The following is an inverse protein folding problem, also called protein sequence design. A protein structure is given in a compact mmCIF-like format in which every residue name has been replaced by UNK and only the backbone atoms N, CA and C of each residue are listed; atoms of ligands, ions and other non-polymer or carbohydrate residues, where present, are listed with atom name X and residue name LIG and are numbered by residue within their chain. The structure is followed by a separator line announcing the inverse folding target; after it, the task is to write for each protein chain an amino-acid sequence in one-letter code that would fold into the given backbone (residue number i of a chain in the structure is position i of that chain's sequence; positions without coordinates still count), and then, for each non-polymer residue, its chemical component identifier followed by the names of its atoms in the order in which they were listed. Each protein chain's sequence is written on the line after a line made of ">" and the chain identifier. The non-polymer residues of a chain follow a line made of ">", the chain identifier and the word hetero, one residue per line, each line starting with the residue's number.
data_IF_754832281266
#
_entry.id   IF_754832281266
#
_cell.length_a   1.000
_cell.length_b   1.000
_cell.length_c   1.000
_cell.angle_alpha   90.00
_cell.angle_beta   90.00
_cell.angle_gamma   90.00
#
_symmetry.space_group_name_H-M   'P 1'
#
loop_
_entity.id
_entity.type
_entity.pdbx_description
1 polymer ?
#
# COMPACT_ATOMS: atom_id res chain seq x y z
N UNK A 1 -2.36 -8.44 18.09
CA UNK A 1 -1.73 -6.34 17.77
C UNK A 1 -0.75 -6.77 16.73
N UNK A 2 -0.79 -5.66 16.38
CA UNK A 2 0.44 -5.59 15.14
C UNK A 2 0.77 -4.30 14.75
N UNK A 3 1.98 -3.88 14.94
CA UNK A 3 3.28 -2.69 14.81
C UNK A 3 3.60 -2.92 13.34
N UNK A 4 2.69 -1.97 12.28
CA UNK A 4 3.17 -1.78 10.90
C UNK A 4 3.35 -0.52 10.67
N UNK A 5 5.46 -0.52 9.78
CA UNK A 5 5.51 0.77 9.18
C UNK A 5 5.32 0.90 7.87
N UNK A 6 4.64 1.92 7.04
CA UNK A 6 4.15 2.25 6.24
C UNK A 6 5.70 3.10 5.30
N UNK A 7 6.14 3.28 4.14
CA UNK A 7 7.27 4.25 3.67
C UNK A 7 6.93 4.23 1.95
N UNK A 8 6.73 5.56 1.61
CA UNK A 8 6.58 5.57 -0.15
C UNK A 8 7.51 6.91 -0.30
N UNK A 9 8.05 7.17 -1.92
CA UNK A 9 8.42 8.53 -2.10
C UNK A 9 9.38 9.24 -2.18
N UNK A 10 9.45 9.79 -0.56
CA UNK A 10 10.15 10.43 0.04
C UNK A 10 11.44 9.62 0.58
N UNK A 11 12.50 9.78 0.73
CA UNK A 11 13.42 9.18 1.82
C UNK A 11 13.69 10.52 2.65
N UNK A 12 13.62 9.79 4.11
CA UNK A 12 13.79 10.79 5.33
C UNK A 12 14.49 10.29 6.22
N UNK A 13 15.33 11.18 7.53
CA UNK A 13 15.69 9.83 8.28
C UNK A 13 14.61 9.70 9.15
N UNK A 14 14.50 8.52 9.50
CA UNK A 14 13.84 7.69 10.14
C UNK A 14 14.76 7.17 11.85
N UNK A 15 13.92 7.53 12.77
CA UNK A 15 14.54 6.92 14.06
C UNK A 15 13.34 6.16 15.02
N UNK A 16 13.71 4.49 15.35
CA UNK A 16 13.33 4.20 15.90
C UNK A 16 13.30 4.63 17.40
N UNK A 17 12.50 5.80 17.71
CA UNK A 17 12.53 6.21 19.14
C UNK A 17 11.94 5.30 20.09
N UNK A 18 11.12 4.56 19.45
CA UNK A 18 10.39 3.53 20.45
C UNK A 18 11.25 2.07 20.99
N UNK A 19 12.02 2.36 20.04
CA UNK A 19 13.10 1.07 20.28
C UNK A 19 12.63 -0.28 20.64
N UNK A 20 11.62 -0.46 19.37
CA UNK A 20 10.72 -1.84 19.89
C UNK A 20 10.84 -2.55 18.52
N UNK A 21 10.93 -3.63 18.26
CA UNK A 21 10.85 -4.55 16.95
C UNK A 21 9.06 -3.59 16.38
N UNK A 22 9.23 -3.75 15.10
CA UNK A 22 7.99 -3.62 14.05
C UNK A 22 7.67 -5.39 13.81
N UNK A 23 6.22 -5.67 13.55
CA UNK A 23 5.87 -6.40 13.06
C UNK A 23 6.38 -6.54 11.19
N UNK A 24 5.94 -5.55 10.67
CA UNK A 24 5.80 -5.62 9.42
C UNK A 24 5.73 -4.27 9.09
N UNK A 25 6.42 -4.04 7.55
CA UNK A 25 7.11 -2.99 7.04
C UNK A 25 6.45 -3.32 5.69
N UNK A 26 6.09 -2.15 4.99
CA UNK A 26 5.16 -2.06 3.79
C UNK A 26 5.99 -1.08 2.90
N UNK A 27 6.61 -1.32 1.57
CA UNK A 27 6.98 -0.40 0.72
C UNK A 27 5.85 -0.27 -0.13
N UNK A 28 5.25 1.48 -0.36
CA UNK A 28 4.50 1.59 -1.19
C UNK A 28 5.48 2.29 -2.53
N UNK A 29 6.33 1.73 -2.59
CA UNK A 29 6.95 2.34 -4.27
C UNK A 29 8.11 3.67 -3.65
N UNK A 30 8.89 3.38 -5.39
CA UNK A 30 9.75 4.75 -5.40
C UNK A 30 10.75 4.96 -4.51
N UNK A 31 11.07 4.08 -3.79
CA UNK A 31 12.45 4.28 -2.70
C UNK A 31 13.90 3.49 -3.19
N UNK A 32 14.83 4.00 -2.54
CA UNK A 32 16.20 3.60 -3.04
C UNK A 32 15.88 1.60 -2.14
N UNK A 33 16.86 1.06 -3.27
CA UNK A 33 17.09 -0.33 -2.46
C UNK A 33 18.09 0.37 -1.05
N UNK A 34 18.65 0.89 -0.98
CA UNK A 34 19.65 1.47 0.13
C UNK A 34 19.05 2.35 1.23
N UNK A 35 17.77 3.16 0.74
CA UNK A 35 17.15 3.54 1.94
C UNK A 35 16.00 3.17 2.27
N UNK A 36 15.35 1.65 1.62
CA UNK A 36 14.81 0.63 2.19
C UNK A 36 15.63 -0.41 3.09
N UNK A 37 16.66 -0.58 2.77
CA UNK A 37 17.42 -1.35 3.53
C UNK A 37 17.93 -0.63 4.48
N UNK A 38 17.88 0.56 4.89
CA UNK A 38 18.27 1.61 6.09
C UNK A 38 17.07 1.43 7.04
N UNK A 39 15.65 1.95 6.32
CA UNK A 39 14.27 1.39 7.25
C UNK A 39 14.20 0.03 7.82
N UNK A 40 14.54 -0.96 6.74
CA UNK A 40 14.38 -2.42 7.07
C UNK A 40 15.26 -2.60 9.09
N UNK A 41 16.29 -2.06 8.60
CA UNK A 41 17.36 -2.11 9.82
C UNK A 41 17.28 -1.15 10.96
N UNK A 42 16.73 -0.22 10.57
CA UNK A 42 16.47 1.11 11.36
C UNK A 42 15.05 0.24 12.39
N UNK A 43 14.18 -0.56 12.24
CA UNK A 43 12.78 -1.21 12.37
C UNK A 43 12.81 -2.69 12.70
N UNK A 44 13.34 -3.08 11.90
CA UNK A 44 13.55 -4.68 12.28
C UNK A 44 12.46 -5.30 12.39
N UNK A 45 11.58 -5.20 11.05
CA UNK A 45 10.13 -5.42 10.73
C UNK A 45 10.50 -7.69 10.51
N UNK A 46 9.62 -8.31 11.25
CA UNK A 46 9.36 -9.80 10.99
C UNK A 46 9.52 -10.10 9.77
N UNK A 47 8.26 -9.19 9.19
CA UNK A 47 8.46 -9.26 7.65
C UNK A 47 8.08 -7.96 7.18
N UNK A 48 9.31 -7.64 6.00
CA UNK A 48 9.16 -6.81 4.77
C UNK A 48 8.56 -7.01 3.25
N UNK A 49 7.66 -5.92 3.12
CA UNK A 49 6.57 -6.43 1.62
C UNK A 49 6.68 -5.12 1.15
N UNK A 50 6.75 -5.10 0.04
CA UNK A 50 6.85 -4.11 -1.24
C UNK A 50 6.04 -4.06 -2.04
N UNK A 51 5.23 -3.49 -2.77
CA UNK A 51 5.34 -2.89 -4.47
C UNK A 51 5.99 -2.22 -5.02
N UNK A 52 6.17 -2.42 -6.26
CA UNK A 52 7.07 -1.54 -6.99
C UNK A 52 6.11 -0.05 -7.26
N UNK A 53 6.70 1.26 -7.16
CA UNK A 53 6.43 2.46 -8.33
C UNK A 53 6.83 2.36 -9.22
N UNK A 54 6.26 3.51 -10.35
CA UNK A 54 7.08 3.54 -11.53
C UNK A 54 8.18 4.43 -11.20
N UNK A 55 8.50 4.47 -10.56
CA UNK A 55 10.44 5.44 -10.80
C UNK A 55 11.11 3.84 -10.54
N UNK A 56 10.89 3.18 -9.41
CA UNK A 56 11.70 1.81 -9.37
C UNK A 56 12.01 1.11 -10.39
N UNK A 57 11.76 1.11 -11.71
CA UNK A 57 12.52 0.63 -13.18
C UNK A 57 14.15 0.82 -13.32
N UNK A 58 14.06 2.19 -12.39
CA UNK A 58 15.92 2.80 -12.57
C UNK A 58 16.65 2.12 -12.18
N UNK A 59 16.76 0.82 -10.87
CA UNK A 59 17.15 0.25 -10.53
C UNK A 59 17.22 -0.92 -10.83
N UNK A 60 16.22 -1.79 -11.89
CA UNK A 60 16.57 -2.76 -12.06
C UNK A 60 17.59 -3.17 -13.63
N UNK A 61 17.74 -4.27 -14.00
CA UNK A 61 18.61 -4.12 -15.74
C UNK A 61 17.50 -4.10 -16.65
N UNK A 62 17.94 -4.00 -17.62
CA UNK A 62 17.20 -3.53 -19.00
C UNK A 62 15.94 -4.62 -18.95
N UNK A 63 16.35 -6.03 -19.27
CA UNK A 63 15.85 -7.17 -18.75
C UNK A 63 15.35 -7.81 -17.43
N UNK A 64 14.01 -7.17 -17.71
CA UNK A 64 13.42 -7.36 -15.41
C UNK A 64 12.39 -8.50 -15.99
N UNK A 65 13.33 -9.57 -14.92
CA UNK A 65 12.04 -10.80 -15.08
C UNK A 65 11.12 -10.36 -13.74
N UNK A 66 10.14 -10.73 -13.59
CA UNK A 66 8.73 -10.25 -12.88
C UNK A 66 9.24 -10.58 -11.19
N UNK A 67 9.40 -10.08 -10.59
CA UNK A 67 9.42 -10.53 -8.74
C UNK A 67 7.75 -10.13 -8.66
N UNK A 68 7.59 -11.39 -8.40
CA UNK A 68 6.13 -11.36 -7.97
C UNK A 68 5.88 -12.97 -6.71
N UNK A 69 5.51 -12.36 -5.80
CA UNK A 69 5.38 -13.39 -4.61
C UNK A 69 6.85 -13.93 -3.93
N UNK A 70 7.72 -13.26 -4.50
CA UNK A 70 9.17 -13.68 -3.86
C UNK A 70 10.07 -12.42 -3.65
N UNK A 71 11.31 -12.87 -3.11
CA UNK A 71 12.17 -12.33 -2.33
C UNK A 71 12.58 -11.22 -3.66
N UNK A 72 12.95 -10.08 -3.89
CA UNK A 72 13.81 -8.86 -4.46
C UNK A 72 15.27 -9.50 -4.57
N UNK A 73 15.47 -9.48 -5.70
CA UNK A 73 17.12 -9.31 -6.09
C UNK A 73 17.94 -8.19 -5.51
N UNK A 74 17.01 -6.81 -5.87
CA UNK A 74 17.69 -5.61 -6.01
C UNK A 74 17.21 -4.93 -4.69
N UNK A 75 15.48 -5.45 -4.42
CA UNK A 75 15.54 -4.90 -2.53
C UNK A 75 16.08 -6.23 -1.59
N UNK A 76 17.03 -6.07 -1.21
CA UNK A 76 17.32 -7.33 -0.43
C UNK A 76 16.60 -7.29 1.01
N UNK A 77 15.80 -8.90 1.01
CA UNK A 77 14.65 -8.85 2.70
C UNK A 77 13.32 -8.43 2.19
N UNK A 78 13.11 -7.74 1.28
CA UNK A 78 11.88 -7.47 1.08
C UNK A 78 11.04 -8.41 -0.12
N UNK A 79 10.07 -9.08 0.20
CA UNK A 79 8.79 -9.81 -0.71
C UNK A 79 8.32 -8.91 -1.34
N UNK A 80 8.61 -8.79 -2.51
CA UNK A 80 7.60 -8.25 -3.44
C UNK A 80 6.33 -9.14 -3.82
N UNK A 81 5.67 -7.84 -4.01
CA UNK A 81 4.01 -8.20 -3.83
C UNK A 81 3.28 -7.28 -5.60
N UNK A 82 3.06 -7.92 -6.73
CA UNK A 82 2.48 -7.42 -7.85
C UNK A 82 1.11 -8.56 -8.27
N UNK A 83 -0.19 -7.77 -7.73
CA UNK A 83 -1.19 -8.47 -8.47
C UNK A 83 -1.31 -9.77 -7.30
N UNK A 84 -1.15 -9.61 -5.95
CA UNK A 84 -0.96 -11.13 -5.13
C UNK A 84 -2.00 -10.83 -4.25
N UNK A 85 -1.94 -12.11 -3.70
CA UNK A 85 -2.77 -12.01 -2.22
C UNK A 85 -2.22 -13.06 -1.78
N UNK A 86 -1.83 -12.57 -0.28
CA UNK A 86 -1.07 -13.18 0.78
C UNK A 86 -1.91 -12.83 2.18
N UNK A 87 -1.25 -13.94 2.99
CA UNK A 87 -1.86 -14.37 4.17
C UNK A 87 -0.31 -14.28 5.62
N UNK A 88 -0.73 -12.99 6.04
CA UNK A 88 0.90 -12.97 7.23
C UNK A 88 0.74 -13.89 8.04
N UNK A 89 -0.44 -14.94 8.12
CA UNK A 89 0.03 -16.04 8.99
C UNK A 89 1.15 -16.92 8.52
N UNK A 90 1.21 -17.36 6.97
CA UNK A 90 2.50 -18.34 6.98
C UNK A 90 3.80 -17.80 6.92
N UNK A 91 4.20 -16.06 7.42
CA UNK A 91 5.35 -15.34 7.44
C UNK A 91 5.71 -15.12 8.87
N UNK A 92 4.63 -14.28 9.76
CA UNK A 92 4.60 -13.95 10.79
C UNK A 92 3.31 -14.73 11.97
N UNK A 93 2.81 -15.33 11.49
CA UNK A 93 1.59 -15.86 12.32
C UNK A 93 0.97 -14.76 12.62
N UNK A 94 0.26 -14.23 12.07
CA UNK A 94 -0.70 -12.97 12.10
C UNK A 94 -1.85 -13.41 11.30
N UNK A 95 -2.61 -13.81 11.53
CA UNK A 95 -3.98 -13.84 10.75
C UNK A 95 -4.64 -12.34 9.61
N UNK A 96 -3.90 -11.91 8.65
CA UNK A 96 -4.27 -10.85 7.94
C UNK A 96 -3.93 -10.93 6.64
N UNK A 97 -5.23 -10.56 5.42
CA UNK A 97 -4.98 -11.04 4.38
C UNK A 97 -4.54 -9.40 4.20
N UNK A 98 -3.09 -9.14 3.01
CA UNK A 98 -3.04 -8.19 2.24
C UNK A 98 -3.00 -8.57 0.74
N UNK A 99 -3.74 -7.69 0.10
CA UNK A 99 -3.73 -7.54 -1.17
C UNK A 99 -2.86 -6.61 -1.66
N UNK A 100 -1.92 -6.36 -3.23
CA UNK A 100 -1.31 -5.62 -3.36
C UNK A 100 -0.70 -6.15 -4.87
N UNK A 101 -0.80 -4.62 -5.34
CA UNK A 101 -0.23 -4.33 -6.65
C UNK A 101 0.81 -3.49 -7.32
N UNK A 102 1.33 -3.22 -7.81
CA UNK A 102 2.46 -2.78 -8.28
C UNK A 102 2.32 -1.76 -9.25
N UNK A 103 3.19 -0.71 -9.48
CA UNK A 103 2.79 0.69 -10.74
C UNK A 103 1.43 1.31 -10.36
N UNK A 104 2.28 2.62 -11.70
CA UNK A 104 1.37 3.62 -11.38
C UNK A 104 0.63 3.94 -12.81
N UNK A 105 -0.69 4.06 -13.12
CA UNK A 105 -1.26 4.38 -14.36
C UNK A 105 -0.40 5.19 -14.80
N UNK A 106 0.33 5.29 -16.09
CA UNK A 106 1.32 5.55 -16.78
C UNK A 106 1.62 5.15 -17.76
N UNK A 107 2.51 5.78 -19.13
CA UNK A 107 3.39 5.02 -20.06
C UNK A 107 4.26 4.43 -19.78
N UNK A 108 4.56 3.32 -20.07
CA UNK A 108 6.32 2.40 -19.81
C UNK A 108 5.73 0.84 -19.88
N UNK A 109 6.95 -0.05 -19.00
CA UNK A 109 6.82 -1.16 -19.29
C UNK A 109 6.29 -1.31 -17.49
N UNK A 110 5.74 -2.59 -17.89
CA UNK A 110 5.23 -3.88 -16.37
C UNK A 110 6.45 -4.15 -15.53
N UNK A 111 6.52 -4.02 -14.21
CA UNK A 111 4.94 -3.93 -13.51
C UNK A 111 5.05 -2.29 -13.52
N UNK A 112 6.46 -1.65 -13.14
CA UNK A 112 6.24 -0.24 -12.93
C UNK A 112 5.31 0.66 -13.67
N UNK A 113 4.93 0.44 -14.68
CA UNK A 113 3.78 1.15 -15.20
C UNK A 113 2.73 0.29 -15.58
N UNK A 114 1.68 0.46 -15.16
CA UNK A 114 -0.09 0.04 -15.64
C UNK A 114 -1.21 0.87 -16.51
N UNK A 115 -1.62 0.29 -16.94
CA UNK A 115 -2.62 0.78 -17.20
C UNK A 115 -4.45 0.40 -16.84
N UNK A 116 -5.43 0.97 -16.83
CA UNK A 116 -6.72 0.52 -16.12
C UNK A 116 -7.09 -0.64 -17.01
N UNK A 117 -6.46 -0.81 -18.04
CA UNK A 117 -7.20 -2.68 -18.45
C UNK A 117 -6.41 -3.78 -17.37
N UNK A 118 -5.08 -3.11 -16.97
CA UNK A 118 -4.11 -3.95 -16.02
C UNK A 118 -5.09 -4.25 -14.42
N UNK A 119 -5.59 -3.33 -14.24
CA UNK A 119 -6.72 -3.14 -12.99
C UNK A 119 -7.65 -3.76 -12.74
N UNK A 120 -8.33 -3.79 -14.09
CA UNK A 120 -9.37 -4.22 -14.85
C UNK A 120 -9.65 -5.77 -14.57
N UNK A 121 -8.29 -6.20 -15.18
CA UNK A 121 -8.09 -7.67 -15.06
C UNK A 121 -7.91 -8.35 -13.67
N UNK A 122 -6.90 -8.00 -12.36
CA UNK A 122 -6.89 -8.21 -11.40
C UNK A 122 -8.23 -7.61 -10.54
N UNK A 123 -8.85 -7.08 -10.80
CA UNK A 123 -10.25 -6.36 -10.07
C UNK A 123 -11.09 -8.25 -10.53
N UNK A 124 -11.19 -8.41 -11.72
CA UNK A 124 -12.08 -9.14 -12.22
C UNK A 124 -11.69 -10.71 -11.34
N UNK A 125 -9.78 -11.07 -11.55
CA UNK A 125 -9.91 -11.99 -10.55
C UNK A 125 -9.89 -11.85 -9.12
N UNK A 126 -10.16 -11.11 -9.12
CA UNK A 126 -10.53 -10.66 -6.92
C UNK A 126 -11.89 -11.47 -7.43
N UNK A 127 -12.61 -11.10 -8.08
CA UNK A 127 -14.33 -10.93 -8.19
C UNK A 127 -14.63 -12.18 -8.39
N UNK A 128 -14.15 -13.33 -9.05
CA UNK A 128 -13.98 -14.91 -9.44
C UNK A 128 -13.64 -15.05 -7.92
N UNK A 129 -12.32 -14.53 -7.58
CA UNK A 129 -12.36 -15.54 -6.29
C UNK A 129 -12.73 -15.53 -4.70
N UNK A 130 -13.59 -14.50 -5.03
CA UNK A 130 -14.68 -13.89 -3.62
C UNK A 130 -15.73 -14.60 -3.89
N UNK A 131 -15.92 -14.85 -5.45
CA UNK A 131 -17.48 -15.09 -5.49
C UNK A 131 -17.14 -16.91 -5.30
N UNK A 132 -16.49 -17.35 -5.78
CA UNK A 132 -15.57 -18.93 -5.08
C UNK A 132 -15.33 -19.06 -3.67
N UNK A 133 -15.87 -17.81 -2.90
CA UNK A 133 -15.46 -18.21 -1.78
C UNK A 133 -13.81 -18.31 -1.29
N UNK A 134 -12.83 -17.86 -2.07
CA UNK A 134 -11.26 -18.40 -2.33
C UNK A 134 -10.70 -17.47 -0.98
N UNK A 135 -11.50 -16.72 -0.90
CA UNK A 135 -10.66 -15.59 -0.48
C UNK A 135 -11.82 -14.74 0.53
N UNK A 136 -11.74 -14.36 1.92
CA UNK A 136 -12.66 -13.57 2.72
C UNK A 136 -11.97 -12.63 3.16
N UNK A 137 -12.65 -11.27 3.29
CA UNK A 137 -12.03 -10.64 4.26
C UNK A 137 -10.66 -9.87 3.92
N UNK A 138 -10.28 -8.95 2.86
CA UNK A 138 -9.10 -8.47 2.72
C UNK A 138 -8.69 -6.92 3.93
N UNK A 139 -8.19 -7.32 4.57
CA UNK A 139 -7.72 -6.44 5.96
C UNK A 139 -6.99 -5.09 5.33
N UNK A 140 -5.77 -5.74 4.42
CA UNK A 140 -4.72 -4.45 4.44
C UNK A 140 -4.59 -4.23 2.48
N UNK A 141 -4.57 -3.33 1.97
CA UNK A 141 -4.47 -3.04 0.67
C UNK A 141 -3.11 -2.38 0.36
N UNK A 142 -1.94 -2.90 -0.22
CA UNK A 142 -1.02 -2.01 -0.36
C UNK A 142 -1.03 -1.75 -2.18
N UNK A 143 -0.91 -0.34 -2.67
CA UNK A 143 -0.55 0.10 -3.70
C UNK A 143 0.65 0.93 -4.27
N UNK A 144 1.09 1.25 -5.48
CA UNK A 144 1.59 2.49 -5.55
C UNK A 144 0.46 3.95 -5.66
N UNK A 145 -0.37 3.49 -6.81
CA UNK A 145 -1.27 4.02 -7.43
C UNK A 145 -2.50 4.21 -6.56
N UNK A 146 -3.02 5.82 -6.35
CA UNK A 146 -4.10 5.32 -5.66
C UNK A 146 -5.20 4.85 -6.07
N UNK A 147 -6.37 4.52 -5.32
CA UNK A 147 -7.52 4.22 -5.66
C UNK A 147 -8.59 5.91 -5.89
N UNK A 148 -9.69 5.95 -6.80
CA UNK A 148 -10.35 6.83 -7.10
C UNK A 148 -11.58 6.54 -6.66
N UNK A 149 -12.00 7.30 -5.55
CA UNK A 149 -13.40 7.20 -4.44
C UNK A 149 -13.60 8.76 -4.34
N UNK A 150 -14.65 8.75 -4.70
CA UNK A 150 -15.57 9.94 -4.64
C UNK A 150 -15.44 11.05 -3.28
N UNK A 151 -15.17 12.02 -4.01
CA UNK A 151 -15.34 13.24 -2.60
C UNK A 151 -13.62 13.11 -2.19
N UNK A 152 -12.94 12.41 -2.00
CA UNK A 152 -11.28 11.87 -1.95
C UNK A 152 -10.50 13.11 -2.56
N UNK A 153 -9.47 12.65 -3.65
CA UNK A 153 -8.72 12.73 -4.18
C UNK A 153 -9.25 14.19 -5.32
N UNK A 154 -9.55 15.49 -4.70
CA UNK A 154 -10.40 15.69 -6.20
C UNK A 154 -9.82 16.51 -7.32
N UNK A 155 -8.28 17.18 -7.10
CA UNK A 155 -7.52 17.22 -8.34
C UNK A 155 -6.50 16.68 -8.43
N UNK A 156 -5.90 16.07 -9.62
CA UNK A 156 -4.85 15.09 -10.00
C UNK A 156 -4.99 15.93 -11.51
N UNK A 157 -2.99 16.01 -11.58
CA UNK A 157 -2.65 16.23 -12.94
C UNK A 157 -2.56 15.20 -13.51
N UNK A 158 -1.72 14.92 -15.14
CA UNK A 158 -2.12 13.27 -15.81
C UNK A 158 -1.29 12.82 -15.29
N UNK A 159 -0.20 13.03 -14.64
CA UNK A 159 0.87 11.93 -14.13
C UNK A 159 0.51 11.16 -12.71
N UNK A 160 -1.05 11.93 -12.19
CA UNK A 160 -0.84 11.35 -10.75
C UNK A 160 -2.45 11.07 -10.78
N UNK A 161 -3.27 10.32 -11.69
CA UNK A 161 -4.56 9.96 -12.24
C UNK A 161 -4.60 8.86 -11.01
N UNK A 162 -5.62 8.99 -10.16
CA UNK A 162 -5.85 7.82 -9.85
C UNK A 162 -6.92 6.52 -10.07
N UNK A 163 -6.84 5.45 -9.96
CA UNK A 163 -7.14 4.11 -10.83
C UNK A 163 -8.75 4.14 -10.17
N UNK A 164 -9.42 4.00 -11.34
CA UNK A 164 -10.80 3.78 -11.47
C UNK A 164 -11.19 2.48 -10.72
N UNK A 165 -10.66 1.70 -11.33
CA UNK A 165 -10.93 0.05 -10.86
C UNK A 165 -10.22 -0.19 -9.56
N UNK A 166 -9.11 0.77 -9.26
CA UNK A 166 -8.88 0.16 -7.47
C UNK A 166 -10.15 1.04 -6.30
N UNK A 167 -10.42 1.95 -6.94
CA UNK A 167 -11.80 2.47 -6.75
C UNK A 167 -12.83 1.85 -6.09
N UNK A 168 -13.00 0.67 -7.02
CA UNK A 168 -14.21 0.12 -7.31
C UNK A 168 -13.61 -1.20 -6.56
N UNK A 169 -12.90 -1.45 -6.79
CA UNK A 169 -12.28 -2.15 -5.42
C UNK A 169 -12.26 -2.07 -4.20
N UNK A 170 -12.20 -0.86 -4.05
CA UNK A 170 -12.36 -0.39 -2.82
C UNK A 170 -13.47 -0.88 -1.85
N UNK A 171 -14.62 0.08 -2.58
CA UNK A 171 -16.07 0.22 -2.49
C UNK A 171 -16.17 -1.46 -2.22
N UNK A 172 -16.24 -2.24 -3.18
CA UNK A 172 -16.41 -3.58 -2.85
C UNK A 172 -15.72 -4.86 -1.90
N UNK A 173 -14.74 -4.16 -1.55
CA UNK A 173 -13.55 -5.06 -0.54
C UNK A 173 -13.57 -4.14 0.81
N UNK A 174 -13.89 -2.94 0.82
CA UNK A 174 -13.95 -2.43 2.17
C UNK A 174 -12.80 -2.53 3.02
N UNK A 175 -11.38 -2.41 2.57
CA UNK A 175 -10.68 -3.04 3.33
C UNK A 175 -10.63 -2.23 4.65
N UNK A 176 -9.75 -2.75 5.76
CA UNK A 176 -9.25 -2.13 7.07
C UNK A 176 -8.64 -0.67 6.82
N UNK A 177 -7.75 -1.19 6.08
CA UNK A 177 -6.38 -0.13 5.53
C UNK A 177 -6.23 -0.17 3.98
N UNK A 178 -6.20 0.43 3.22
CA UNK A 178 -5.38 0.78 1.93
C UNK A 178 -4.41 1.89 2.12
N UNK A 179 -3.12 1.33 1.73
CA UNK A 179 -2.01 2.36 1.71
C UNK A 179 -1.47 2.69 0.44
N UNK A 180 -1.00 3.56 0.07
CA UNK A 180 -0.76 3.83 -1.25
C UNK A 180 0.60 5.12 -0.96
N UNK A 181 1.22 5.31 -2.33
CA UNK A 181 2.47 6.38 -2.93
C UNK A 181 1.73 7.16 -3.85
N UNK A 182 3.02 8.07 -4.49
CA UNK A 182 2.97 8.24 -6.02
C UNK A 182 2.46 10.16 -5.98
N UNK A 183 1.67 10.05 -4.78
CA UNK A 183 1.00 11.55 -4.26
C UNK A 183 1.83 11.94 -3.70
N UNK A 184 3.08 12.97 -3.51
CA UNK A 184 3.70 13.50 -2.85
C UNK A 184 3.35 15.05 -2.26
N UNK A 185 2.93 14.80 -0.66
CA UNK A 185 2.62 16.00 0.10
C UNK A 185 3.34 17.52 -0.59
N UNK A 186 4.41 17.85 -0.56
CA UNK A 186 4.75 18.62 -1.43
C UNK A 186 4.61 19.43 -2.59
N UNK A 187 3.61 18.92 -3.40
CA UNK A 187 3.32 18.72 -4.78
C UNK A 187 1.96 18.92 -4.97
N UNK A 188 0.90 19.08 -3.54
CA UNK A 188 -0.63 19.17 -3.23
C UNK A 188 -1.26 19.79 -2.34
N UNK A 189 -1.94 20.63 -2.63
CA UNK A 189 -2.91 21.08 -1.26
C UNK A 189 -3.92 20.20 -1.00
N UNK A 190 -3.76 18.94 -1.77
CA UNK A 190 -4.69 18.18 -1.43
C UNK A 190 -5.21 17.56 0.16
N UNK A 191 -5.80 17.56 0.58
CA UNK A 191 -6.04 15.94 1.64
C UNK A 191 -5.59 14.60 1.05
N UNK A 192 -4.97 13.81 1.20
CA UNK A 192 -4.27 12.33 0.99
C UNK A 192 -4.93 11.56 1.83
N UNK A 193 -4.95 11.60 3.20
CA UNK A 193 -5.62 10.45 4.18
C UNK A 193 -6.96 10.77 4.46
N UNK A 194 -7.52 9.64 4.50
CA UNK A 194 -9.08 9.83 4.76
C UNK A 194 -9.24 8.52 5.71
N UNK A 195 -10.55 9.06 6.08
CA UNK A 195 -11.21 7.74 7.08
C UNK A 195 -12.79 8.00 6.32
N UNK A 196 -12.68 6.49 5.74
CA UNK A 196 -14.19 6.54 5.12
C UNK A 196 -14.81 5.79 6.12
N UNK A 197 -16.22 6.02 6.10
CA UNK A 197 -17.34 5.05 6.26
C UNK A 197 -18.16 4.59 5.63
N UNK A 198 -18.56 3.83 5.84
CA UNK A 198 -19.91 2.88 5.08
C UNK A 198 -20.50 2.13 6.31
N UNK A 199 -22.01 2.45 6.08
CA UNK A 199 -22.50 1.77 7.47
C UNK A 199 -22.13 1.96 8.84
N UNK A 200 -21.69 0.92 9.38
CA UNK A 200 -21.33 0.69 10.82
C UNK A 200 -19.57 0.56 10.35
N UNK A 201 -19.57 0.26 9.33
CA UNK A 201 -17.73 -0.01 9.05
C UNK A 201 -17.20 1.36 8.83
N UNK A 202 -15.38 1.42 9.42
CA UNK A 202 -14.55 2.42 9.21
C UNK A 202 -13.56 1.58 8.72
N UNK A 203 -13.10 2.34 7.18
CA UNK A 203 -11.69 2.08 6.67
C UNK A 203 -11.19 3.35 6.58
N UNK A 204 -9.72 3.19 6.60
CA UNK A 204 -8.78 4.47 6.44
C UNK A 204 -7.52 3.81 5.06
N UNK A 205 -8.06 5.39 4.53
CA UNK A 205 -6.84 5.60 2.87
C UNK A 205 -6.42 6.65 3.19
N UNK A 206 -5.00 5.42 3.48
CA UNK A 206 -3.77 6.65 3.83
C UNK A 206 -2.33 6.66 2.91
N UNK A 207 -2.13 7.99 2.32
CA UNK A 207 -0.81 7.79 1.96
C UNK A 207 0.65 7.97 2.42
N UNK A 208 1.49 6.80 2.18
CA UNK A 208 2.90 6.48 2.60
C UNK A 208 3.74 7.44 2.65
N UNK A 209 3.61 8.53 1.73
CA UNK A 209 4.48 9.24 1.68
C UNK A 209 4.74 10.38 3.28
N UNK A 210 5.80 10.58 3.49
CA UNK A 210 7.35 9.95 3.70
C UNK A 210 7.04 8.56 4.54
N UNK A 211 6.49 9.11 5.68
CA UNK A 211 6.05 7.42 6.33
C UNK A 211 4.73 7.37 7.05
N UNK A 212 4.19 6.37 7.55
CA UNK A 212 3.24 6.03 8.43
C UNK A 212 3.88 5.05 9.49
N UNK A 213 3.49 4.93 10.75
CA UNK A 213 3.45 4.36 11.83
C UNK A 213 2.05 3.83 12.38
N UNK A 214 1.47 2.52 12.43
CA UNK A 214 0.42 1.85 12.05
C UNK A 214 0.00 0.84 13.29
N UNK A 215 -0.70 0.73 13.95
CA UNK A 215 -1.24 0.45 15.61
C UNK A 215 -2.78 -0.62 14.66
N UNK A 216 -2.28 -1.65 14.40
CA UNK A 216 -3.42 -2.55 14.00
C UNK A 216 -4.13 -3.92 14.89
N UNK A 217 -5.29 -3.75 15.39
CA UNK A 217 -5.74 -4.84 15.83
C UNK A 217 -6.23 -5.70 15.37
N UNK A 218 -5.81 -7.19 15.00
CA UNK A 218 -5.49 -8.41 14.02
C UNK A 218 -6.94 -8.87 14.59
N UNK A 219 -7.60 -9.29 16.25
CA UNK A 219 -8.48 -10.01 16.51
C UNK A 219 -9.52 -8.77 16.39
N UNK A 220 -9.81 -7.63 17.04
CA UNK A 220 -10.99 -6.65 16.54
C UNK A 220 -11.06 -6.12 15.37
N UNK A 221 -10.16 -6.34 13.80
CA UNK A 221 -10.11 -6.30 12.60
C UNK A 221 -10.43 -3.97 12.79
N UNK A 222 -9.72 -3.67 13.89
CA UNK A 222 -9.49 -2.17 13.65
C UNK A 222 -8.47 -1.65 13.51
N UNK A 223 -8.10 -0.23 13.24
CA UNK A 223 -7.12 0.17 13.35
C UNK A 223 -7.54 1.44 14.73
N UNK A 224 -5.87 1.18 15.13
CA UNK A 224 -6.00 2.08 16.91
C UNK A 224 -5.31 2.90 16.87
N UNK A 225 -4.26 3.09 16.23
CA UNK A 225 -3.46 4.07 16.12
C UNK A 225 -2.91 4.52 14.30
N UNK A 226 -2.26 6.10 13.88
CA UNK A 226 -1.98 6.12 12.74
C UNK A 226 -0.58 7.49 12.98
N UNK A 227 0.34 7.28 13.35
CA UNK A 227 0.77 8.16 13.78
C UNK A 227 2.18 8.82 12.19
N UNK A 228 2.20 9.94 12.50
CA UNK A 228 2.71 10.05 11.09
C UNK A 228 3.44 11.35 11.05
N UNK A 229 4.52 12.03 10.22
CA UNK A 229 5.32 13.23 10.41
C UNK A 229 4.96 14.38 10.72
N UNK A 230 3.95 14.82 9.95
CA UNK A 230 3.33 16.00 10.22
C UNK A 230 1.29 15.24 10.70
N UNK A 231 1.06 16.02 11.92
CA UNK A 231 -0.07 15.80 12.40
C UNK A 231 -1.14 16.35 11.40
N UNK A 232 -1.24 16.00 9.88
CA UNK A 232 -2.56 16.35 9.39
C UNK A 232 -4.00 15.20 9.67
N UNK A 233 -5.01 15.61 10.10
CA UNK A 233 -6.34 14.96 10.05
C UNK A 233 -6.65 14.15 9.26
N UNK A 234 -7.15 13.05 9.02
CA UNK A 234 -7.98 12.61 8.56
C UNK A 234 -8.96 13.20 7.80
N UNK A 235 -9.47 13.18 6.79
CA UNK A 235 -10.45 13.98 6.37
C UNK A 235 -11.47 12.21 6.44
N UNK A 236 -12.69 13.13 6.78
CA UNK A 236 -13.85 11.87 6.77
C UNK A 236 -14.73 12.04 5.74
N UNK A 237 -14.90 10.78 5.47
CA UNK A 237 -15.80 10.76 4.46
C UNK A 237 -16.98 9.63 4.79
N UNK A 238 -18.01 9.57 4.09
CA UNK A 238 -19.42 9.06 4.02
C UNK A 238 -19.54 8.30 2.85
N UNK A 239 -19.11 6.94 2.42
CA UNK A 239 -19.74 6.24 1.85
C UNK A 239 -21.80 5.86 1.30
N UNK A 240 -21.91 6.39 0.21
CA UNK A 240 -23.62 5.88 0.60
C UNK A 240 -23.72 4.68 -0.39
#
# INVERSE_FOLDING_TARGET
>A
MIDIISVSDEEVTLKNRENKNYDLLIGCGDLSPGYMDYVNNEFKPSLSIMVHGNHDKKYFPEVYKEENEKYSDIYKGFLVLNKSLINLKRYIKKDINIMAFSGALSYGIKPFHISEKDTAKFKRDINIKMLLKRIKNIDIVATHNPPLIENTIKKFDRYHIPSKNFGDMYKQIFPKLWLYGHIHRAYTINQLDFKLRKENMISYMINSVPYQKIKYDEEKKIILEIKRLKATKTKEIVLK
#
